data_IF_726401734924
#
_entry.id   IF_726401734924
#
_cell.length_a   1.000
_cell.length_b   1.000
_cell.length_c   1.000
_cell.angle_alpha   90.00
_cell.angle_beta   90.00
_cell.angle_gamma   90.00
#
_symmetry.space_group_name_H-M   'P 1'
#
loop_
_entity.id
_entity.type
_entity.pdbx_description
1 polymer ?
#
# COMPACT_ATOMS: atom_id res chain seq x y z
N UNK A 1 4.34 -6.28 9.27
CA UNK A 1 3.56 -7.27 8.44
C UNK A 1 2.09 -5.88 7.74
N UNK A 2 1.91 -6.59 6.31
CA UNK A 2 0.75 -5.65 6.10
C UNK A 2 -0.58 -6.21 6.64
N UNK A 3 -1.74 -4.95 6.81
CA UNK A 3 -2.90 -4.99 6.93
C UNK A 3 -3.48 -6.21 5.46
N UNK A 4 -3.52 -7.19 5.55
CA UNK A 4 -5.04 -7.66 4.38
C UNK A 4 -6.03 -7.91 3.99
N UNK A 5 -7.00 -8.20 5.27
CA UNK A 5 -8.04 -7.74 5.24
C UNK A 5 -8.68 -6.94 4.56
N UNK A 6 -9.44 -6.78 3.93
CA UNK A 6 -10.73 -6.09 3.11
C UNK A 6 -9.98 -5.19 1.80
N UNK A 7 -8.57 -6.10 2.07
CA UNK A 7 -7.34 -5.51 0.55
C UNK A 7 -8.29 -5.72 -0.53
N UNK A 8 -8.02 -4.94 -2.07
CA UNK A 8 -8.21 -5.36 -3.30
C UNK A 8 -8.07 -7.16 -3.83
N UNK A 9 -8.79 -7.80 -4.17
CA UNK A 9 -8.54 -9.33 -4.29
C UNK A 9 -7.48 -9.32 -5.45
N UNK A 10 -7.73 -8.28 -6.76
CA UNK A 10 -6.75 -8.03 -7.79
C UNK A 10 -5.70 -7.50 -7.16
N UNK A 11 -5.46 -6.94 -6.67
CA UNK A 11 -3.87 -6.40 -5.49
C UNK A 11 -3.26 -7.95 -5.24
N UNK A 12 -3.81 -8.50 -4.14
CA UNK A 12 -3.43 -9.22 -3.24
C UNK A 12 -3.12 -10.52 -4.45
N UNK A 13 -3.83 -10.92 -5.31
CA UNK A 13 -3.50 -11.98 -6.25
C UNK A 13 -2.36 -11.27 -7.10
N UNK A 14 -1.83 -9.76 -7.55
CA UNK A 14 -1.07 -9.94 -8.35
C UNK A 14 0.59 -9.89 -7.33
N UNK A 15 0.23 -9.48 -6.26
CA UNK A 15 1.28 -9.41 -4.52
C UNK A 15 1.81 -10.82 -4.63
N UNK A 16 0.69 -11.79 -4.74
CA UNK A 16 1.44 -13.27 -4.75
C UNK A 16 1.90 -14.04 -5.67
N UNK A 17 1.40 -13.61 -7.07
CA UNK A 17 2.29 -13.85 -7.66
C UNK A 17 3.40 -13.49 -8.39
N UNK A 18 3.76 -12.24 -7.86
CA UNK A 18 5.10 -11.26 -8.02
C UNK A 18 5.97 -11.81 -7.09
N UNK A 19 5.12 -12.12 -5.95
CA UNK A 19 6.40 -13.13 -4.75
C UNK A 19 7.06 -14.33 -4.95
N UNK A 20 6.04 -14.82 -5.80
CA UNK A 20 6.44 -16.38 -6.44
C UNK A 20 7.18 -16.25 -7.86
N UNK A 21 6.92 -15.18 -8.39
CA UNK A 21 8.19 -14.94 -9.42
C UNK A 21 9.41 -14.62 -9.33
N UNK A 22 9.62 -13.88 -7.94
CA UNK A 22 10.45 -13.55 -7.23
C UNK A 22 11.01 -11.68 -8.08
N UNK A 23 9.90 -11.00 -8.93
CA UNK A 23 9.71 -9.77 -8.96
C UNK A 23 9.37 -8.92 -7.60
N UNK A 24 9.16 -9.09 -6.60
CA UNK A 24 8.89 -8.40 -5.54
C UNK A 24 9.50 -9.42 -4.32
N UNK A 25 10.23 -8.78 -3.80
CA UNK A 25 11.01 -9.45 -2.40
C UNK A 25 10.56 -9.62 -0.74
N UNK A 26 10.36 -10.32 -0.16
CA UNK A 26 9.98 -10.07 1.20
C UNK A 26 11.76 -9.82 2.15
N UNK A 27 11.40 -9.59 3.44
CA UNK A 27 12.68 -10.07 4.41
C UNK A 27 12.71 -11.58 4.51
N UNK A 28 13.72 -11.48 4.25
CA UNK A 28 14.56 -12.69 4.03
C UNK A 28 13.97 -14.25 3.20
N UNK A 29 13.22 -13.73 2.74
CA UNK A 29 12.30 -14.56 1.39
C UNK A 29 11.08 -15.24 1.55
N UNK A 30 10.47 -14.93 3.34
CA UNK A 30 9.39 -15.54 3.51
C UNK A 30 8.29 -15.95 2.75
N UNK A 31 8.04 -14.61 2.09
CA UNK A 31 6.46 -14.92 1.13
C UNK A 31 6.77 -15.40 -0.39
N UNK A 32 8.16 -15.67 -0.71
CA UNK A 32 8.81 -16.18 -1.81
C UNK A 32 8.46 -17.84 -1.40
N UNK A 33 9.53 -18.28 -0.24
CA UNK A 33 9.15 -19.97 0.57
C UNK A 33 7.81 -20.19 0.17
N UNK A 34 6.25 -19.03 0.96
CA UNK A 34 5.82 -19.40 1.32
C UNK A 34 4.58 -19.81 0.10
N UNK A 35 4.94 -18.71 -1.62
CA UNK A 35 4.36 -19.03 -2.16
C UNK A 35 4.97 -19.93 -3.17
N UNK A 36 5.78 -20.62 -2.73
CA UNK A 36 6.37 -21.70 -3.66
C UNK A 36 5.87 -23.15 -3.29
N UNK A 37 4.74 -22.80 -2.41
CA UNK A 37 4.05 -24.22 -1.93
C UNK A 37 2.51 -23.91 -2.23
N UNK A 38 2.38 -23.07 -2.70
CA UNK A 38 0.78 -22.89 -3.34
C UNK A 38 1.27 -22.66 -4.67
N UNK A 39 0.13 -22.86 -5.55
CA UNK A 39 -0.34 -22.98 -6.67
C UNK A 39 -1.16 -21.63 -7.09
N UNK A 40 -1.81 -21.48 -8.16
CA UNK A 40 -2.22 -19.79 -9.29
C UNK A 40 -3.84 -20.47 -8.61
N UNK A 41 -4.06 -21.24 -8.67
CA UNK A 41 -5.78 -21.58 -7.66
C UNK A 41 -5.66 -20.91 -6.64
N UNK A 42 -4.84 -21.58 -5.78
CA UNK A 42 -4.54 -21.14 -4.30
C UNK A 42 -4.25 -19.52 -4.30
N UNK A 43 -3.44 -18.84 -5.35
CA UNK A 43 -3.87 -17.70 -4.85
C UNK A 43 -5.00 -16.71 -5.07
N UNK A 44 -6.09 -17.26 -6.18
CA UNK A 44 -7.31 -17.07 -6.16
C UNK A 44 -8.35 -16.88 -4.92
N UNK A 45 -8.12 -18.05 -4.07
CA UNK A 45 -8.77 -18.45 -3.07
C UNK A 45 -8.00 -18.02 -2.07
N UNK A 46 -7.35 -17.32 -1.87
CA UNK A 46 -6.24 -16.35 -0.74
C UNK A 46 -6.88 -15.34 -1.09
N UNK A 47 -6.67 -14.49 -1.96
CA UNK A 47 -7.39 -13.15 -2.55
C UNK A 47 -8.84 -12.87 -2.25
N UNK A 48 -9.64 -13.80 -2.99
CA UNK A 48 -11.59 -14.05 -2.58
C UNK A 48 -10.96 -13.41 -0.91
N UNK A 49 -10.89 -14.56 -0.40
CA UNK A 49 -11.24 -14.58 1.40
C UNK A 49 -10.37 -13.11 1.90
N UNK A 50 -9.80 -12.93 1.86
CA UNK A 50 -9.52 -11.48 2.39
C UNK A 50 -9.40 -10.78 2.21
N UNK A 51 -9.90 -10.40 0.87
CA UNK A 51 -10.78 -9.42 0.38
C UNK A 51 -11.98 -9.35 0.83
N UNK A 52 -12.92 -10.82 0.86
CA UNK A 52 -14.10 -10.68 1.71
C UNK A 52 -14.28 -10.27 3.34
N UNK A 53 -13.27 -10.61 3.84
CA UNK A 53 -12.96 -9.83 5.51
C UNK A 53 -13.15 -8.15 5.24
N UNK A 54 -14.07 -7.56 6.31
CA UNK A 54 -14.15 -6.54 6.44
C UNK A 54 -12.82 -6.00 6.86
N UNK A 55 -12.32 -4.24 6.42
CA UNK A 55 -11.03 -3.39 6.89
C UNK A 55 -10.43 -4.03 7.83
N UNK A 56 -9.12 -4.35 7.85
CA UNK A 56 -7.76 -3.91 9.22
C UNK A 56 -8.20 -3.02 9.88
N UNK A 57 -9.17 -1.70 9.43
CA UNK A 57 -8.86 -0.59 10.08
C UNK A 57 -9.87 0.23 9.37
N UNK A 58 -11.47 0.80 9.67
CA UNK A 58 -11.59 1.61 9.13
C UNK A 58 -10.95 3.23 8.87
N UNK A 59 -11.39 3.93 8.50
CA UNK A 59 -11.06 5.19 8.22
C UNK A 59 -11.86 5.99 9.80
N UNK A 60 -11.18 6.52 10.84
CA UNK A 60 -11.42 6.78 11.57
C UNK A 60 -12.56 8.27 11.55
N UNK A 61 -13.09 8.70 11.86
CA UNK A 61 -13.37 10.36 11.70
C UNK A 61 -12.15 11.29 12.00
N UNK A 62 -11.76 10.84 13.06
CA UNK A 62 -10.39 11.70 13.75
C UNK A 62 -9.37 11.81 12.76
N UNK A 63 -9.66 10.56 11.44
CA UNK A 63 -8.50 10.16 10.57
C UNK A 63 -8.25 11.89 9.96
N UNK A 64 -10.02 11.88 9.42
CA UNK A 64 -10.52 13.23 8.35
C UNK A 64 -10.36 14.04 9.48
N UNK A 65 -10.53 14.47 10.62
CA UNK A 65 -10.16 15.76 11.00
C UNK A 65 -8.85 16.20 11.43
N UNK A 66 -7.96 15.18 11.18
CA UNK A 66 -6.63 15.46 11.32
C UNK A 66 -5.84 16.22 10.23
N UNK A 67 -6.41 16.18 9.22
CA UNK A 67 -5.80 16.54 7.71
C UNK A 67 -5.03 17.72 7.70
N UNK A 68 -4.64 17.98 8.76
CA UNK A 68 -3.53 19.46 8.11
C UNK A 68 -1.70 18.85 8.60
N UNK A 69 -1.34 19.22 7.66
CA UNK A 69 -0.19 19.21 7.74
C UNK A 69 0.58 18.66 6.19
N UNK A 70 1.70 18.48 5.92
CA UNK A 70 2.23 17.82 4.81
C UNK A 70 1.71 16.65 4.66
N UNK A 71 1.42 15.66 5.07
CA UNK A 71 0.95 14.18 4.54
C UNK A 71 -0.37 14.62 4.06
N UNK A 72 -1.29 14.93 5.16
CA UNK A 72 -2.56 15.48 4.18
C UNK A 72 -2.63 15.99 2.69
N UNK A 73 -2.00 16.62 2.84
CA UNK A 73 -1.34 18.33 1.59
C UNK A 73 -0.92 17.17 0.35
N UNK A 74 0.12 16.30 0.95
CA UNK A 74 0.48 14.89 -0.21
C UNK A 74 -0.66 14.07 -0.63
N UNK A 75 -1.34 13.86 0.03
CA UNK A 75 -2.74 12.62 -0.05
C UNK A 75 -3.66 13.60 -0.75
N UNK A 76 -4.25 14.94 -0.03
CA UNK A 76 -5.20 15.35 -0.71
C UNK A 76 -5.17 16.21 -2.17
N UNK A 77 -3.53 16.80 -2.20
CA UNK A 77 -3.59 17.71 -3.25
C UNK A 77 -1.90 17.36 -3.66
N UNK A 78 -1.31 16.77 -3.53
CA UNK A 78 0.16 16.46 -4.23
C UNK A 78 0.76 17.82 -3.97
N UNK A 79 2.03 17.61 -4.89
CA UNK A 79 2.79 19.05 -4.82
C UNK A 79 3.06 19.36 -5.39
N UNK A 80 2.41 19.68 -7.02
CA UNK A 80 1.91 20.13 -8.38
C UNK A 80 3.51 19.41 -9.13
N UNK A 81 4.09 18.38 -8.27
CA UNK A 81 5.46 17.57 -9.12
C UNK A 81 4.66 16.34 -9.05
N UNK A 82 4.05 15.93 -8.03
CA UNK A 82 3.06 14.53 -8.02
C UNK A 82 1.68 14.79 -8.40
N UNK A 83 0.91 14.19 -8.58
CA UNK A 83 -0.91 14.25 -8.04
C UNK A 83 -0.90 13.38 -6.98
N UNK A 84 -1.94 13.94 -6.22
CA UNK A 84 -2.47 13.36 -5.25
C UNK A 84 -2.33 11.78 -5.24
N UNK A 85 -2.08 11.43 -4.03
CA UNK A 85 -2.15 9.51 -3.77
C UNK A 85 -3.52 9.19 -3.67
N UNK A 86 -4.62 10.31 -3.25
CA UNK A 86 -5.94 9.88 -3.41
C UNK A 86 -6.04 9.88 -4.62
N UNK A 87 -6.12 10.11 -5.44
CA UNK A 87 -6.56 10.22 -7.13
C UNK A 87 -6.51 8.51 -7.36
N UNK A 88 -5.27 7.81 -7.12
CA UNK A 88 -5.50 6.24 -7.08
C UNK A 88 -5.55 5.45 -5.96
N UNK A 89 -5.11 5.86 -4.63
CA UNK A 89 -5.24 5.16 -3.64
C UNK A 89 -7.02 5.08 -3.36
N UNK A 90 -7.90 6.09 -3.38
CA UNK A 90 -8.76 6.15 -3.03
C UNK A 90 -9.16 6.66 -1.23
N UNK A 91 -10.33 6.83 -0.41
CA UNK A 91 -10.30 6.51 0.54
C UNK A 91 -11.33 5.74 0.93
N UNK A 92 -12.20 5.00 0.05
CA UNK A 92 -12.93 3.86 0.51
C UNK A 92 -12.35 2.74 -0.51
N UNK A 93 -11.99 1.69 -0.10
CA UNK A 93 -11.99 0.29 -1.00
C UNK A 93 -12.91 0.26 -2.19
N UNK A 94 -14.25 0.39 -2.39
CA UNK A 94 -15.38 0.70 -3.01
C UNK A 94 -14.65 1.58 -4.63
N UNK A 95 -13.73 2.46 -4.49
CA UNK A 95 -13.75 3.71 -5.39
C UNK A 95 -12.24 3.03 -5.74
N UNK A 96 -11.98 1.83 -5.46
CA UNK A 96 -10.14 1.65 -5.56
C UNK A 96 -10.66 0.91 -7.33
N UNK A 97 -9.40 1.70 -8.39
CA UNK A 97 -9.04 0.67 -9.45
C UNK A 97 -7.92 -0.45 -9.16
N UNK A 98 -8.72 -1.29 -10.12
CA UNK A 98 -8.15 -2.88 -10.20
C UNK A 98 -6.27 -2.29 -9.81
N UNK A 99 -5.62 -3.63 -9.07
CA UNK A 99 -4.93 -3.76 -8.79
C UNK A 99 -4.22 -2.62 -8.00
N UNK A 100 -4.89 -1.77 -7.76
CA UNK A 100 -4.37 -0.53 -6.68
C UNK A 100 -4.54 -0.60 -5.03
N UNK A 101 -3.75 -1.09 -4.40
CA UNK A 101 -3.80 -0.80 -2.84
C UNK A 101 -4.69 -0.36 -2.37
N UNK A 102 -5.53 -0.30 -1.14
CA UNK A 102 -6.25 0.26 0.20
C UNK A 102 -5.00 0.41 0.97
N UNK A 103 -4.95 1.77 1.10
CA UNK A 103 -3.58 2.10 2.03
C UNK A 103 -3.97 2.76 3.51
N UNK A 104 -5.21 3.01 3.76
CA UNK A 104 -5.76 4.01 4.59
C UNK A 104 -5.96 2.49 5.94
N UNK A 105 -5.73 2.57 7.38
CA UNK A 105 -5.44 1.59 8.05
C UNK A 105 -4.37 0.58 8.08
N UNK A 106 -3.33 1.08 6.98
CA UNK A 106 -2.24 0.01 6.91
C UNK A 106 -1.18 0.37 8.01
N UNK A 107 -0.28 -0.73 8.26
CA UNK A 107 0.86 -0.64 9.36
C UNK A 107 1.50 0.55 8.62
N UNK A 108 2.13 1.22 9.95
CA UNK A 108 2.79 2.46 9.85
C UNK A 108 4.26 2.21 8.87
N UNK A 109 4.81 1.01 9.85
CA UNK A 109 6.44 0.87 9.39
C UNK A 109 6.44 -0.12 7.81
N UNK A 110 5.13 -0.35 7.89
CA UNK A 110 4.91 -1.59 6.63
C UNK A 110 5.24 -0.37 5.60
N UNK A 111 4.27 0.15 5.53
CA UNK A 111 3.74 1.57 4.81
C UNK A 111 5.19 2.60 4.64
N UNK A 112 5.73 3.23 5.67
CA UNK A 112 7.37 3.51 5.23
C UNK A 112 8.09 2.47 4.82
N UNK A 113 8.28 1.34 5.23
CA UNK A 113 9.11 0.25 3.93
C UNK A 113 8.73 0.25 2.67
N UNK A 114 7.63 0.09 3.01
CA UNK A 114 7.14 0.05 1.21
C UNK A 114 7.33 1.32 0.47
N UNK A 115 7.02 2.60 0.81
CA UNK A 115 7.70 3.99 0.35
C UNK A 115 9.22 3.79 -0.08
N UNK A 116 9.68 3.85 0.80
CA UNK A 116 11.79 3.34 0.77
C UNK A 116 11.76 2.62 0.05
N UNK A 117 11.31 1.14 -0.32
CA UNK A 117 11.78 0.45 -1.39
C UNK A 117 11.30 0.73 -2.79
N UNK A 118 10.45 1.57 -3.16
CA UNK A 118 9.53 2.24 -4.20
C UNK A 118 10.95 3.31 -4.41
N UNK A 119 11.52 4.41 -3.72
CA UNK A 119 12.05 5.16 -4.14
C UNK A 119 13.32 4.83 -4.19
N UNK A 120 14.39 4.00 -3.34
CA UNK A 120 15.71 3.21 -2.98
C UNK A 120 15.77 2.09 -4.29
N UNK A 121 14.22 1.76 -5.31
CA UNK A 121 14.73 0.79 -6.03
C UNK A 121 14.54 -0.75 -5.72
N UNK A 122 14.61 -0.85 -4.15
CA UNK A 122 14.60 -2.24 -3.32
C UNK A 122 12.62 -2.69 -3.91
N UNK A 123 12.62 -2.50 -4.10
CA UNK A 123 10.39 -2.68 -4.76
C UNK A 123 10.47 -1.69 -6.51
N UNK A 124 10.17 -2.82 -7.51
CA UNK A 124 9.79 -2.37 -8.75
C UNK A 124 8.83 -3.45 -9.50
N UNK A 125 8.09 -3.62 -8.51
CA UNK A 125 7.12 -4.43 -8.95
C UNK A 125 5.54 -3.70 -9.54
N UNK A 126 5.48 -2.58 -9.63
CA UNK A 126 4.46 -1.38 -9.97
C UNK A 126 4.30 -1.27 -11.38
N UNK A 127 2.95 -1.29 -11.99
CA UNK A 127 2.69 -0.78 -13.17
C UNK A 127 3.10 0.00 -13.62
N UNK A 128 3.65 0.24 -14.75
CA UNK A 128 4.37 1.35 -15.53
C UNK A 128 5.48 1.85 -14.86
N UNK A 129 6.07 1.98 -13.28
CA UNK A 129 7.10 2.43 -12.70
C UNK A 129 6.30 3.48 -12.13
N UNK A 130 5.02 3.70 -11.79
CA UNK A 130 4.21 4.69 -11.30
C UNK A 130 4.43 4.73 -9.45
N UNK A 131 4.91 3.87 -9.11
CA UNK A 131 4.51 3.78 -7.39
C UNK A 131 6.27 4.65 -7.25
N UNK A 132 7.06 3.82 -8.44
CA UNK A 132 8.70 4.76 -7.91
C UNK A 132 8.76 5.97 -8.21
N UNK A 133 7.82 6.59 -9.58
CA UNK A 133 7.52 7.91 -9.62
C UNK A 133 7.10 8.37 -8.34
N UNK A 134 6.37 7.79 -8.18
CA UNK A 134 5.52 9.08 -7.17
C UNK A 134 6.75 9.03 -5.58
N UNK A 135 7.45 7.90 -5.34
CA UNK A 135 8.27 7.84 -4.36
C UNK A 135 9.23 8.49 -4.45
N UNK A 136 9.69 8.70 -6.01
CA UNK A 136 11.51 9.26 -6.11
C UNK A 136 11.79 10.51 -5.45
N UNK A 137 10.97 11.21 -5.52
CA UNK A 137 10.94 12.64 -4.53
C UNK A 137 10.16 12.91 -3.67
N UNK A 138 10.34 11.74 -2.67
CA UNK A 138 9.33 11.90 -1.12
C UNK A 138 11.52 11.78 -0.47
N UNK A 139 11.37 12.56 0.53
CA UNK A 139 12.18 12.61 1.20
C UNK A 139 11.64 12.17 2.60
N UNK A 140 12.75 11.60 3.84
CA UNK A 140 12.80 11.43 4.67
C UNK A 140 11.38 11.17 5.42
N UNK A 141 11.09 12.74 5.71
CA UNK A 141 10.32 13.37 6.88
C UNK A 141 8.88 12.91 6.37
N UNK A 142 9.09 13.20 5.21
CA UNK A 142 7.42 12.74 3.80
C UNK A 142 6.88 11.76 4.00
N UNK A 143 8.19 10.78 4.22
CA UNK A 143 7.68 9.22 3.88
C UNK A 143 6.99 8.67 5.33
N UNK A 144 7.40 9.35 6.45
CA UNK A 144 7.24 8.64 7.69
C UNK A 144 6.24 9.52 8.00
N UNK A 145 5.93 10.80 7.69
CA UNK A 145 4.61 11.37 7.95
C UNK A 145 3.13 10.90 7.15
N UNK A 146 3.75 10.62 5.90
CA UNK A 146 2.59 10.00 4.96
C UNK A 146 2.31 8.66 5.48
N UNK A 147 3.38 7.75 6.32
CA UNK A 147 3.01 6.59 6.48
C UNK A 147 2.48 6.63 7.90
N UNK A 148 2.18 7.61 9.24
CA UNK A 148 1.94 7.86 10.10
C UNK A 148 0.27 8.14 9.47
N UNK A 149 0.03 9.50 9.08
CA UNK A 149 -1.13 9.74 8.43
C UNK A 149 -1.28 8.51 7.33
N UNK A 150 -1.19 7.52 7.70
CA UNK A 150 -2.39 6.34 6.78
C UNK A 150 -2.59 5.21 7.86
N UNK A 151 -1.35 5.18 8.48
CA UNK A 151 -2.35 4.26 9.53
C UNK A 151 -2.88 4.23 10.87
N UNK A 152 -3.58 5.65 10.24
CA UNK A 152 -4.56 6.09 11.20
C UNK A 152 -4.02 6.74 12.80
N UNK A 153 -2.64 6.76 12.43
CA UNK A 153 -1.82 7.44 13.70
C UNK A 153 -1.34 8.19 14.06
N UNK A 154 -2.28 9.93 14.27
CA UNK A 154 -2.25 10.94 14.23
C UNK A 154 -1.05 11.32 14.11
N UNK A 155 -0.29 12.89 13.65
CA UNK A 155 0.95 12.84 13.37
C UNK A 155 1.57 13.52 15.13
N UNK A 156 2.42 13.12 15.15
CA UNK A 156 2.93 13.91 16.53
C UNK A 156 3.08 15.07 16.89
#
# INVERSE_FOLDING_TARGET
MPAIAGQSASYIKKQLSDFRAGRRASPEGQMRSAMLLLDEADDAAVAGYFSSLPDAAPPSTEWEATSTGVAAKLFWQGDGQRPACVTCHATSRDDLFEAHPHLIGMNRDYLARQLRAFRDGGRANDINGVMRQQAAALNEDQIDALAAYLAGSGAP
#
